data_IF_656826703606
#
_entry.id   IF_656826703606
#
_cell.length_a   1.000
_cell.length_b   1.000
_cell.length_c   1.000
_cell.angle_alpha   90.00
_cell.angle_beta   90.00
_cell.angle_gamma   90.00
#
_symmetry.space_group_name_H-M   'P 1'
#
loop_
_entity.id
_entity.type
_entity.pdbx_description
1 polymer ?
#
# COMPACT_ATOMS: atom_id res chain seq x y z
N UNK A 1 0.24 -39.29 21.36
CA UNK A 1 -0.08 -37.88 21.77
C UNK A 1 -0.23 -37.39 20.48
N UNK A 2 -1.20 -36.65 19.91
CA UNK A 2 -1.78 -35.99 18.52
C UNK A 2 -1.44 -34.28 18.34
N UNK A 3 -1.24 -34.08 16.84
CA UNK A 3 -1.19 -32.79 16.62
C UNK A 3 -0.58 -31.46 17.04
N UNK A 4 0.14 -31.13 15.51
CA UNK A 4 0.01 -29.67 15.25
C UNK A 4 -0.41 -29.61 13.88
N UNK A 5 -1.53 -28.68 13.35
CA UNK A 5 -1.50 -28.53 12.00
C UNK A 5 -1.07 -27.71 11.43
N UNK A 6 0.01 -27.70 11.39
CA UNK A 6 0.92 -26.14 10.80
C UNK A 6 0.60 -26.07 8.90
N UNK A 7 -0.95 -25.28 9.12
CA UNK A 7 -1.22 -24.88 7.80
C UNK A 7 0.05 -24.14 7.37
N UNK A 8 0.81 -24.25 6.30
CA UNK A 8 2.08 -22.80 5.77
C UNK A 8 1.39 -22.20 5.66
N UNK A 9 1.13 -20.94 5.44
CA UNK A 9 0.33 -20.09 4.93
C UNK A 9 1.08 -20.13 3.50
N UNK A 10 0.51 -19.95 2.36
CA UNK A 10 1.21 -20.09 0.74
C UNK A 10 1.64 -18.86 0.44
N UNK A 11 1.31 -17.95 1.38
CA UNK A 11 1.21 -16.35 1.37
C UNK A 11 3.04 -16.24 0.62
N UNK A 12 3.62 -16.07 -0.87
CA UNK A 12 4.46 -15.52 -1.17
C UNK A 12 5.40 -14.21 0.02
N UNK A 13 6.22 -14.49 0.59
CA UNK A 13 7.24 -13.85 1.41
C UNK A 13 7.17 -12.32 0.92
N UNK A 14 7.03 -11.83 -0.51
CA UNK A 14 6.73 -10.39 -0.76
C UNK A 14 6.11 -9.51 -0.16
N UNK A 15 5.05 -10.31 -0.12
CA UNK A 15 3.51 -10.00 0.09
C UNK A 15 3.47 -10.67 2.33
N UNK A 16 3.66 -11.32 2.50
CA UNK A 16 4.04 -11.18 3.52
C UNK A 16 4.59 -9.99 4.46
N UNK A 17 5.87 -9.22 3.55
CA UNK A 17 7.03 -8.52 4.16
C UNK A 17 6.25 -7.04 3.84
N UNK A 18 5.51 -6.85 2.62
CA UNK A 18 4.47 -6.01 2.53
C UNK A 18 4.85 -4.59 3.18
N UNK A 19 5.54 -3.40 2.91
CA UNK A 19 4.85 -2.12 4.52
C UNK A 19 3.76 -2.24 4.61
N UNK A 20 2.98 -1.84 5.93
CA UNK A 20 1.65 -1.84 6.19
C UNK A 20 1.66 0.06 6.72
N UNK A 21 3.06 0.71 7.36
CA UNK A 21 2.78 1.79 7.52
C UNK A 21 3.87 2.69 6.36
N UNK A 22 4.08 4.06 6.37
CA UNK A 22 4.90 4.65 5.94
C UNK A 22 6.39 4.31 6.62
N UNK A 23 6.95 4.12 7.65
CA UNK A 23 7.65 3.81 8.72
C UNK A 23 8.14 2.69 8.44
N UNK A 24 7.47 1.51 7.85
CA UNK A 24 7.52 0.20 7.19
C UNK A 24 8.59 0.03 6.26
N UNK A 25 8.81 1.68 5.46
CA UNK A 25 9.20 1.67 4.09
C UNK A 25 11.07 1.62 4.31
N UNK A 26 11.54 1.09 3.96
CA UNK A 26 13.40 0.98 3.85
C UNK A 26 13.54 2.16 2.70
N UNK A 27 14.67 3.01 3.05
CA UNK A 27 15.61 3.26 1.90
C UNK A 27 15.10 4.90 1.09
N UNK A 28 13.24 5.71 1.96
CA UNK A 28 13.12 6.56 1.16
C UNK A 28 13.19 7.26 1.91
N UNK A 29 13.31 8.00 2.84
CA UNK A 29 13.58 9.16 3.82
C UNK A 29 12.71 10.00 2.97
N UNK A 30 12.88 10.63 2.30
CA UNK A 30 12.33 12.01 1.66
C UNK A 30 10.96 12.06 1.33
N UNK A 31 10.57 10.25 0.73
CA UNK A 31 9.10 10.09 0.89
C UNK A 31 8.49 9.71 1.82
N UNK A 32 8.68 9.42 2.79
CA UNK A 32 8.34 9.28 4.33
C UNK A 32 8.43 10.32 5.23
N UNK A 33 9.18 11.35 5.05
CA UNK A 33 8.74 12.89 5.91
C UNK A 33 7.79 13.94 5.18
N UNK A 34 7.57 13.57 3.61
CA UNK A 34 6.40 14.16 2.99
C UNK A 34 5.42 13.66 3.32
N UNK A 35 5.26 12.14 3.31
CA UNK A 35 4.13 11.47 3.89
C UNK A 35 3.56 11.59 5.43
N UNK A 36 4.98 11.91 6.41
CA UNK A 36 3.97 12.07 7.62
C UNK A 36 3.99 13.77 7.77
N UNK A 37 4.20 14.64 6.64
CA UNK A 37 3.75 15.70 6.88
C UNK A 37 2.72 15.69 6.33
N UNK A 38 1.80 14.87 5.41
CA UNK A 38 0.81 15.05 4.49
C UNK A 38 0.11 14.36 5.43
N UNK A 39 0.02 13.77 6.57
CA UNK A 39 -1.10 12.86 7.57
C UNK A 39 -0.80 13.61 8.44
N UNK A 40 -0.02 14.84 9.33
CA UNK A 40 -0.44 15.71 9.82
C UNK A 40 -1.24 16.91 9.65
N UNK A 41 -0.96 16.98 8.31
CA UNK A 41 -1.90 18.61 7.84
C UNK A 41 -3.30 17.90 7.11
N UNK A 42 -3.44 16.77 7.16
CA UNK A 42 -4.57 16.28 6.53
C UNK A 42 -4.54 16.83 5.27
N UNK A 43 -3.90 17.49 4.57
CA UNK A 43 -3.73 17.68 3.03
C UNK A 43 -2.96 16.72 2.23
N UNK A 44 -3.92 15.83 1.50
CA UNK A 44 -3.09 14.80 0.56
C UNK A 44 -3.03 15.37 -0.77
N UNK A 45 -1.82 15.49 -1.47
CA UNK A 45 -1.72 16.55 -2.79
C UNK A 45 -1.85 14.96 -3.83
N UNK A 46 -2.01 15.10 -4.75
CA UNK A 46 -2.07 14.49 -6.43
C UNK A 46 -0.66 13.58 -6.25
N UNK A 47 -0.80 12.58 -5.87
CA UNK A 47 1.03 12.30 -6.00
C UNK A 47 1.15 11.23 -7.27
N UNK A 48 2.16 11.00 -8.47
CA UNK A 48 3.17 10.50 -8.74
C UNK A 48 4.36 9.49 -8.08
N UNK A 49 4.22 8.35 -7.88
CA UNK A 49 5.07 7.19 -8.05
C UNK A 49 5.34 6.58 -9.18
N UNK A 50 7.31 6.83 -9.57
CA UNK A 50 7.74 6.79 -10.20
C UNK A 50 9.08 6.03 -10.50
N UNK A 51 9.81 4.93 -10.97
CA UNK A 51 11.07 4.60 -10.78
C UNK A 51 11.12 3.14 -11.14
N UNK A 52 12.19 2.18 -11.20
CA UNK A 52 12.50 1.44 -11.54
C UNK A 52 11.78 -0.26 -10.52
N UNK A 53 11.37 -1.48 -10.95
CA UNK A 53 10.85 -2.05 -10.44
C UNK A 53 11.38 -2.56 -9.06
N UNK A 54 10.85 -2.62 -8.21
CA UNK A 54 10.89 -2.93 -6.08
C UNK A 54 11.40 -1.69 -5.55
N UNK A 55 11.27 -0.90 -5.99
CA UNK A 55 11.71 0.54 -5.34
C UNK A 55 10.59 1.41 -4.55
N UNK A 56 9.88 0.47 -3.89
CA UNK A 56 8.81 0.35 -3.27
C UNK A 56 7.83 1.90 -3.39
N UNK A 57 7.26 1.75 -5.26
CA UNK A 57 6.39 2.78 -5.65
C UNK A 57 4.91 2.40 -5.12
N UNK A 58 4.70 0.72 -4.39
CA UNK A 58 3.24 0.56 -3.96
C UNK A 58 3.29 0.89 -2.44
N UNK A 59 4.20 1.66 -1.92
CA UNK A 59 4.22 1.84 -0.81
C UNK A 59 3.08 3.46 -0.65
N UNK A 60 1.83 3.46 -1.48
CA UNK A 60 1.01 4.09 -2.04
C UNK A 60 -0.02 3.72 -1.29
N UNK A 61 -0.29 2.68 -1.27
CA UNK A 61 -1.18 1.37 -0.40
C UNK A 61 -0.52 1.49 1.32
N UNK A 62 0.52 1.52 1.83
CA UNK A 62 0.64 1.75 2.52
C UNK A 62 0.35 3.20 3.61
N UNK A 63 0.18 4.37 2.87
CA UNK A 63 -0.62 5.50 3.22
C UNK A 63 -1.88 5.31 3.45
N UNK A 64 -2.83 5.24 2.00
CA UNK A 64 -4.15 4.72 2.25
C UNK A 64 -4.51 4.12 3.36
N UNK A 65 -3.88 2.81 3.95
CA UNK A 65 -3.89 1.96 5.23
C UNK A 65 -3.32 2.68 6.07
N UNK A 66 -2.98 3.63 5.90
CA UNK A 66 -2.59 4.84 7.20
C UNK A 66 -3.44 5.80 7.82
N UNK A 67 -3.89 6.46 6.61
CA UNK A 67 -4.89 7.86 6.47
C UNK A 67 -6.27 6.82 6.83
N UNK A 68 -6.78 6.04 6.51
CA UNK A 68 -7.73 5.42 6.73
C UNK A 68 -8.04 4.34 8.02
N UNK A 69 -6.68 3.82 8.20
CA UNK A 69 -7.31 2.53 9.29
C UNK A 69 -7.92 1.22 8.12
N UNK A 70 -7.90 0.09 8.80
CA UNK A 70 -8.07 -1.43 8.47
C UNK A 70 -9.22 -1.24 7.81
N UNK A 71 -10.40 -0.53 8.90
CA UNK A 71 -12.18 -0.52 9.02
C UNK A 71 -12.23 0.15 7.82
N UNK A 72 -11.96 1.55 7.45
CA UNK A 72 -12.16 2.21 6.45
C UNK A 72 -11.80 2.71 5.10
N UNK A 73 -10.70 1.60 5.24
CA UNK A 73 -9.68 1.66 4.02
C UNK A 73 -10.58 0.94 2.86
N UNK A 74 -11.24 -0.57 3.00
CA UNK A 74 -12.11 -1.05 2.43
C UNK A 74 -13.40 0.09 1.40
N UNK A 75 -14.05 0.82 1.95
CA UNK A 75 -14.85 1.92 1.91
C UNK A 75 -14.34 3.11 1.37
N UNK A 76 -12.94 3.59 0.99
CA UNK A 76 -12.51 5.28 0.74
C UNK A 76 -11.35 5.00 0.42
N UNK A 77 -10.88 3.46 -0.30
CA UNK A 77 -9.75 3.20 -0.86
C UNK A 77 -10.35 2.72 -2.11
N UNK A 78 -10.15 3.30 -3.27
CA UNK A 78 -10.43 2.34 -4.68
C UNK A 78 -8.42 2.57 -5.10
N UNK A 79 -8.56 0.85 -5.36
CA UNK A 79 -6.75 0.91 -6.71
C UNK A 79 -7.68 -0.03 -7.92
N UNK A 80 -6.94 0.96 -8.55
CA UNK A 80 -7.07 0.54 -10.01
C UNK A 80 -5.96 -0.12 -10.85
N UNK A 81 -5.57 -0.84 -11.32
CA UNK A 81 -4.29 -1.92 -11.99
C UNK A 81 -4.75 -2.40 -13.00
N UNK A 82 -3.35 -2.55 -13.67
CA UNK A 82 -3.29 -2.44 -14.94
C UNK A 82 -3.91 -3.91 -15.65
N UNK A 83 -4.67 -4.61 -14.62
CA UNK A 83 -5.24 -5.77 -14.70
C UNK A 83 -7.25 -5.31 -14.87
N UNK A 84 -7.42 -4.48 -14.05
CA UNK A 84 -8.42 -3.85 -14.74
C UNK A 84 -9.20 -3.18 -15.96
N UNK A 85 -10.52 -3.47 -16.30
CA UNK A 85 -10.63 -2.55 -16.94
C UNK A 85 -10.39 -1.06 -17.24
N UNK A 86 -9.55 -0.44 -17.68
CA UNK A 86 -9.53 0.95 -17.45
C UNK A 86 -9.91 1.52 -19.03
N UNK A 87 -10.79 0.98 -19.96
CA UNK A 87 -11.56 1.55 -21.40
C UNK A 87 -12.35 2.73 -20.89
N UNK A 88 -12.12 3.55 -21.61
CA UNK A 88 -13.22 4.63 -22.00
C UNK A 88 -14.16 3.96 -21.95
N UNK A 89 -15.60 4.05 -21.24
CA UNK A 89 -17.14 3.32 -21.64
C UNK A 89 -17.58 4.65 -22.31
N UNK A 90 -17.63 4.48 -23.64
CA UNK A 90 -17.97 5.67 -24.90
C UNK A 90 -19.21 4.89 -24.97
N UNK A 91 -20.35 6.24 -24.65
CA UNK A 91 -21.75 5.86 -24.74
C UNK A 91 -21.98 6.47 -25.78
#
# INVERSE_FOLDING_TARGET
MIMAPLLQSTQPLVEKYRPKQVKDVAHQEVVINVFTSTHETSNCPHMLFYGPSGTGKTTALAIAHQLFGPELYKSRVLELNTTDDRGINIV
#
